data_IF_034542549516
#
_entry.id   IF_034542549516
#
_cell.length_a   1.000
_cell.length_b   1.000
_cell.length_c   1.000
_cell.angle_alpha   90.00
_cell.angle_beta   90.00
_cell.angle_gamma   90.00
#
_symmetry.space_group_name_H-M   'P 1'
#
loop_
_entity.id
_entity.type
_entity.pdbx_description
1 polymer ?
#
# COMPACT_ATOMS: atom_id res chain seq x y z
N UNK A 1 8.74 -41.73 -38.40
CA UNK A 1 7.91 -40.28 -38.57
C UNK A 1 8.54 -39.47 -37.25
N UNK A 2 9.63 -38.62 -37.54
CA UNK A 2 9.48 -37.15 -36.52
C UNK A 2 8.45 -36.25 -36.53
N UNK A 3 7.87 -36.10 -35.64
CA UNK A 3 7.16 -35.11 -35.27
C UNK A 3 7.98 -34.16 -34.60
N UNK A 4 8.27 -33.17 -35.67
CA UNK A 4 8.54 -31.80 -35.66
C UNK A 4 7.41 -31.36 -34.95
N UNK A 5 7.74 -31.35 -33.59
CA UNK A 5 6.83 -29.96 -32.14
C UNK A 5 8.07 -28.71 -33.10
N UNK A 6 6.79 -28.00 -34.05
CA UNK A 6 7.13 -26.96 -34.08
C UNK A 6 7.15 -26.58 -32.57
N UNK A 7 8.05 -25.93 -32.18
CA UNK A 7 8.52 -25.12 -30.63
C UNK A 7 7.35 -24.24 -30.65
N UNK A 8 6.77 -24.38 -29.34
CA UNK A 8 5.02 -23.25 -29.26
C UNK A 8 6.01 -21.87 -29.06
N UNK A 9 5.70 -20.95 -29.44
CA UNK A 9 6.22 -19.70 -29.30
C UNK A 9 6.52 -19.08 -27.59
N UNK A 10 7.50 -18.90 -26.96
CA UNK A 10 7.92 -18.29 -25.73
C UNK A 10 6.61 -17.16 -25.47
N UNK A 11 6.27 -17.71 -24.16
CA UNK A 11 5.11 -16.75 -23.59
C UNK A 11 5.59 -15.50 -23.88
N UNK A 12 6.55 -15.00 -23.55
CA UNK A 12 7.18 -13.40 -23.80
C UNK A 12 6.71 -12.85 -25.21
N UNK A 13 6.75 -13.81 -26.23
CA UNK A 13 7.20 -13.78 -27.56
C UNK A 13 5.59 -12.92 -28.07
N UNK A 14 4.53 -13.71 -27.36
CA UNK A 14 3.41 -14.02 -27.57
C UNK A 14 2.62 -11.99 -27.83
N UNK A 15 2.02 -11.74 -29.11
CA UNK A 15 1.65 -10.33 -28.74
C UNK A 15 0.46 -10.47 -27.69
N UNK A 16 -0.16 -11.21 -27.03
CA UNK A 16 -0.95 -10.89 -25.62
C UNK A 16 0.09 -10.80 -24.46
N UNK A 17 1.47 -11.10 -24.69
CA UNK A 17 2.49 -10.81 -23.51
C UNK A 17 2.89 -9.38 -23.59
N UNK A 18 3.11 -9.26 -24.69
CA UNK A 18 3.75 -7.71 -25.23
C UNK A 18 2.34 -6.60 -24.87
N UNK A 19 1.13 -6.95 -24.94
CA UNK A 19 0.17 -6.09 -24.73
C UNK A 19 0.05 -5.94 -23.18
N UNK A 20 -0.06 -7.34 -22.47
CA UNK A 20 -0.01 -7.37 -20.97
C UNK A 20 1.13 -6.26 -20.31
N UNK A 21 2.43 -6.67 -20.86
CA UNK A 21 3.64 -6.43 -20.37
C UNK A 21 3.69 -4.33 -20.38
N UNK A 22 2.97 -3.69 -21.19
CA UNK A 22 2.95 -2.02 -21.15
C UNK A 22 2.13 -1.96 -20.16
N UNK A 23 0.71 -2.30 -19.71
CA UNK A 23 -0.07 -2.07 -18.34
C UNK A 23 0.68 -2.25 -17.14
N UNK A 24 1.63 -3.38 -17.23
CA UNK A 24 1.62 -4.58 -15.90
C UNK A 24 3.41 -3.27 -16.04
N UNK A 25 3.91 -3.09 -16.59
CA UNK A 25 5.05 -2.04 -16.29
C UNK A 25 5.11 -0.78 -15.85
N UNK A 26 3.92 -0.24 -16.56
CA UNK A 26 3.33 0.97 -16.24
C UNK A 26 2.79 1.29 -14.45
N UNK A 27 2.36 -0.11 -14.40
CA UNK A 27 1.97 0.03 -12.31
C UNK A 27 2.98 -0.30 -11.60
N UNK A 28 4.15 -0.94 -11.92
CA UNK A 28 5.05 -1.67 -11.21
C UNK A 28 5.85 -0.42 -11.62
N UNK A 29 6.29 0.07 -12.34
CA UNK A 29 7.17 1.56 -12.17
C UNK A 29 6.45 3.08 -11.04
N UNK A 30 4.80 2.58 -11.10
CA UNK A 30 4.03 3.65 -10.43
C UNK A 30 4.59 3.03 -9.02
N UNK A 31 4.78 1.87 -8.39
CA UNK A 31 4.83 1.94 -7.05
C UNK A 31 6.68 1.79 -6.90
N UNK A 32 7.52 1.28 -7.84
CA UNK A 32 8.63 1.56 -7.82
C UNK A 32 9.18 2.84 -7.45
N UNK A 33 8.67 3.81 -8.34
CA UNK A 33 8.76 5.13 -8.01
C UNK A 33 8.08 5.87 -6.34
N UNK A 34 6.91 4.83 -6.12
CA UNK A 34 6.27 5.42 -5.06
C UNK A 34 7.44 5.15 -3.62
N UNK A 35 7.80 3.97 -3.99
CA UNK A 35 8.78 3.28 -3.14
C UNK A 35 10.40 4.03 -3.05
N UNK A 36 10.53 4.37 -3.81
CA UNK A 36 11.94 5.52 -4.25
C UNK A 36 11.35 7.09 -3.51
N UNK A 37 10.31 7.38 -3.86
CA UNK A 37 9.79 8.34 -3.13
C UNK A 37 9.55 8.42 -1.42
N UNK A 38 9.23 7.22 -0.98
CA UNK A 38 9.53 7.34 0.79
C UNK A 38 10.78 6.81 1.03
N UNK A 39 11.76 6.74 0.47
CA UNK A 39 13.59 6.84 0.55
C UNK A 39 13.86 7.84 0.64
N UNK A 40 13.59 8.87 -0.07
CA UNK A 40 14.04 10.41 -0.11
C UNK A 40 13.68 10.92 0.15
N UNK A 41 12.06 11.29 0.91
CA UNK A 41 11.32 12.12 1.38
C UNK A 41 12.28 12.33 2.97
N UNK A 42 12.75 11.47 3.30
CA UNK A 42 13.33 11.96 4.54
C UNK A 42 12.11 11.98 5.95
N UNK A 43 11.06 11.59 5.58
CA UNK A 43 10.23 11.80 6.58
C UNK A 43 9.91 10.14 7.49
N UNK A 44 10.12 10.80 8.62
CA UNK A 44 10.36 9.75 10.08
C UNK A 44 8.59 9.51 10.23
N UNK A 45 8.26 8.23 9.99
CA UNK A 45 6.76 8.10 10.85
C UNK A 45 7.26 6.82 11.95
N UNK A 46 6.52 7.17 13.41
CA UNK A 46 7.49 6.08 14.33
C UNK A 46 6.17 5.27 15.02
N UNK A 47 6.53 4.59 15.28
CA UNK A 47 5.50 3.85 16.96
C UNK A 47 6.42 4.45 17.81
N UNK A 48 5.75 5.58 18.61
CA UNK A 48 5.93 5.80 20.00
C UNK A 48 5.69 5.02 21.48
N UNK A 49 6.26 3.88 21.88
CA UNK A 49 6.19 3.29 23.19
C UNK A 49 6.64 3.78 24.02
N UNK A 50 6.54 3.60 25.64
CA UNK A 50 6.85 3.37 26.81
C UNK A 50 8.36 3.30 26.61
N UNK A 51 9.15 1.95 25.84
CA UNK A 51 10.55 1.93 26.02
C UNK A 51 11.29 2.09 24.47
N UNK A 52 10.96 2.11 23.58
CA UNK A 52 11.47 2.53 22.28
C UNK A 52 10.45 3.38 21.36
N UNK A 53 11.36 4.10 20.86
CA UNK A 53 10.56 4.31 19.37
C UNK A 53 11.13 4.10 18.02
N UNK A 54 10.12 3.35 17.75
CA UNK A 54 9.59 2.02 16.37
C UNK A 54 9.95 2.75 14.83
N UNK A 55 10.78 2.94 14.09
CA UNK A 55 10.09 3.53 12.67
C UNK A 55 9.51 2.58 11.51
N UNK A 56 8.53 3.11 11.23
CA UNK A 56 7.56 2.78 10.42
C UNK A 56 8.41 2.80 9.26
N UNK A 57 9.09 1.65 8.36
CA UNK A 57 10.31 1.86 7.39
C UNK A 57 9.40 1.50 5.87
N UNK A 58 9.74 2.00 4.39
CA UNK A 58 9.29 1.39 3.05
C UNK A 58 10.17 0.03 3.05
N UNK A 59 10.75 -0.55 3.73
CA UNK A 59 11.24 -2.11 3.63
C UNK A 59 9.71 -3.19 2.37
N UNK A 60 8.33 -2.88 3.51
CA UNK A 60 7.38 -4.01 2.75
C UNK A 60 6.47 -3.46 1.34
N UNK A 61 7.13 -1.70 1.26
CA UNK A 61 6.60 -1.41 -0.30
C UNK A 61 7.48 -1.68 -1.46
N UNK A 62 9.27 -1.90 -0.97
CA UNK A 62 10.04 -2.60 -1.83
C UNK A 62 10.23 -3.83 -2.06
N UNK A 63 9.81 -4.41 -1.17
CA UNK A 63 9.38 -6.27 -1.11
C UNK A 63 7.94 -6.07 -1.96
N UNK A 64 7.42 -5.29 -1.76
CA UNK A 64 6.16 -5.24 -2.86
C UNK A 64 6.61 -5.53 -4.28
N UNK A 65 7.61 -4.30 -4.40
CA UNK A 65 8.21 -3.90 -5.74
C UNK A 65 9.02 -5.45 -6.62
N UNK A 66 9.07 -6.11 -5.36
CA UNK A 66 9.65 -7.69 -5.64
C UNK A 66 8.71 -8.50 -6.00
N UNK A 67 7.74 -8.35 -5.28
CA UNK A 67 6.65 -8.87 -5.53
C UNK A 67 6.01 -8.67 -7.12
N UNK A 68 5.78 -7.68 -7.60
CA UNK A 68 5.72 -7.35 -8.94
C UNK A 68 6.32 -8.22 -9.82
N UNK A 69 8.00 -8.21 -9.68
CA UNK A 69 8.71 -9.03 -10.73
C UNK A 69 8.75 -10.12 -10.68
N UNK A 70 8.25 -10.60 -9.75
CA UNK A 70 7.65 -11.88 -9.48
C UNK A 70 6.57 -12.73 -9.86
N UNK A 71 5.64 -11.87 -10.59
CA UNK A 71 4.11 -12.28 -10.93
C UNK A 71 4.33 -12.03 -12.36
N UNK A 72 5.06 -10.99 -12.64
CA UNK A 72 5.80 -10.93 -14.44
C UNK A 72 6.27 -12.14 -14.74
N UNK A 73 7.03 -12.41 -13.53
CA UNK A 73 7.93 -13.43 -14.37
C UNK A 73 7.14 -15.37 -13.92
N UNK A 74 6.40 -15.06 -13.02
CA UNK A 74 5.21 -16.36 -12.90
C UNK A 74 4.13 -15.84 -14.81
N UNK A 75 3.90 -15.23 -14.99
CA UNK A 75 2.87 -14.89 -16.42
C UNK A 75 4.05 -15.06 -17.53
N UNK A 76 5.22 -15.00 -17.14
CA UNK A 76 5.88 -14.83 -18.79
C UNK A 76 6.39 -16.83 -19.11
N UNK A 77 6.07 -17.43 -18.22
CA UNK A 77 5.62 -18.97 -17.81
C UNK A 77 4.46 -19.63 -18.06
N UNK A 78 3.48 -18.84 -18.14
CA UNK A 78 2.16 -19.92 -17.69
C UNK A 78 1.45 -19.86 -16.55
N UNK A 79 2.23 -19.61 -15.33
CA UNK A 79 1.53 -20.14 -13.68
C UNK A 79 0.90 -19.37 -13.68
N UNK A 80 -0.25 -18.88 -14.17
CA UNK A 80 -1.37 -18.01 -13.44
C UNK A 80 -1.74 -18.27 -12.19
N UNK A 81 -1.25 -19.70 -11.96
CA UNK A 81 -2.31 -20.05 -10.83
C UNK A 81 -1.44 -19.05 -9.22
N UNK A 82 -0.05 -19.69 -9.67
CA UNK A 82 1.26 -18.97 -8.66
C UNK A 82 1.30 -17.22 -9.31
N UNK A 83 1.07 -16.67 -9.70
CA UNK A 83 0.97 -15.01 -10.47
C UNK A 83 -0.24 -14.56 -9.48
N UNK A 84 -1.52 -15.16 -9.35
CA UNK A 84 -2.93 -15.25 -9.02
C UNK A 84 -2.35 -15.14 -7.30
N UNK A 85 -1.75 -16.09 -6.55
CA UNK A 85 -1.32 -16.44 -5.23
C UNK A 85 -0.78 -14.90 -5.13
N UNK A 86 0.84 -14.77 -5.44
CA UNK A 86 1.63 -13.65 -5.66
C UNK A 86 0.50 -11.78 -5.38
N UNK A 87 -0.09 -11.74 -6.10
CA UNK A 87 -0.89 -11.27 -6.43
C UNK A 87 -2.17 -11.10 -4.86
N UNK A 88 -2.27 -11.70 -4.53
CA UNK A 88 -2.79 -11.72 -3.08
C UNK A 88 -1.86 -11.18 -2.26
N UNK A 89 -0.67 -11.54 -1.98
CA UNK A 89 0.80 -11.53 -1.11
C UNK A 89 1.06 -9.87 -1.37
N UNK A 90 0.80 -9.07 -2.25
CA UNK A 90 1.02 -8.47 -2.71
C UNK A 90 -0.37 -7.28 -2.25
N UNK A 91 -1.56 -7.21 -2.29
CA UNK A 91 -2.70 -6.88 -1.64
C UNK A 91 -2.48 -6.77 0.26
N UNK A 92 -1.95 -7.82 0.29
CA UNK A 92 -1.91 -7.99 2.06
C UNK A 92 -0.80 -7.46 2.33
N UNK A 93 0.39 -7.61 1.70
CA UNK A 93 1.83 -6.48 2.32
C UNK A 93 0.98 -4.89 1.75
N UNK A 94 0.72 -3.70 0.82
CA UNK A 94 0.01 -3.04 0.83
C UNK A 94 -0.61 -2.70 1.86
N UNK A 95 -1.53 -3.22 2.25
CA UNK A 95 -2.84 -3.21 3.13
C UNK A 95 -2.02 -3.05 4.79
N UNK A 96 -0.36 -3.96 4.99
CA UNK A 96 -0.13 -4.15 5.92
C UNK A 96 0.09 -2.65 6.38
N UNK A 97 1.01 -2.11 5.16
CA UNK A 97 1.87 -0.87 5.56
C UNK A 97 1.08 0.28 5.64
N UNK A 98 -0.58 0.50 4.84
CA UNK A 98 -1.59 1.21 5.40
C UNK A 98 -1.61 1.49 6.60
N UNK A 99 -2.29 -0.01 7.28
CA UNK A 99 -2.94 -0.23 8.13
C UNK A 99 -1.77 0.03 9.41
N UNK A 100 -0.29 -0.38 9.55
CA UNK A 100 0.49 -0.08 9.91
C UNK A 100 0.49 1.59 10.49
N UNK A 101 0.72 2.72 9.33
CA UNK A 101 0.29 4.04 9.44
C UNK A 101 -0.83 4.19 10.18
N UNK A 102 -1.77 4.02 9.69
CA UNK A 102 -3.28 3.98 10.63
C UNK A 102 -2.80 3.93 11.77
N UNK A 103 -2.50 2.93 12.54
CA UNK A 103 -2.73 2.32 13.64
C UNK A 103 -1.55 4.17 14.49
N UNK A 104 -0.21 3.75 13.95
CA UNK A 104 0.75 4.77 14.14
C UNK A 104 -0.03 5.91 14.45
N UNK A 105 -0.46 6.41 13.58
CA UNK A 105 -1.42 7.90 13.85
C UNK A 105 -2.41 8.37 14.65
N UNK A 106 -2.94 6.69 15.18
CA UNK A 106 -3.74 7.09 16.52
C UNK A 106 -3.28 6.85 17.47
N UNK A 107 -1.95 6.57 17.52
CA UNK A 107 -1.28 6.27 18.85
C UNK A 107 -1.44 7.60 19.74
N UNK A 108 -1.59 7.53 20.75
CA UNK A 108 -1.65 8.49 21.92
C UNK A 108 -0.50 8.46 22.97
N UNK A 109 0.35 8.81 22.43
CA UNK A 109 1.92 8.21 23.07
C UNK A 109 2.06 9.22 24.43
N UNK A 110 1.53 9.75 24.58
CA UNK A 110 1.67 10.58 26.22
C UNK A 110 0.42 10.05 27.18
N UNK A 111 0.24 10.61 28.49
CA UNK A 111 -0.88 10.47 29.13
C UNK A 111 -1.68 11.69 28.98
N UNK A 112 -3.05 11.74 29.41
CA UNK A 112 -3.71 12.78 29.06
C UNK A 112 -3.28 13.61 30.22
N UNK A 113 -3.30 13.33 31.31
CA UNK A 113 -2.62 14.38 32.52
C UNK A 113 -1.65 15.17 32.59
N UNK A 114 -0.61 14.34 31.33
CA UNK A 114 0.80 14.90 31.63
C UNK A 114 0.40 16.14 30.31
N UNK A 115 -0.43 15.68 29.11
CA UNK A 115 -0.67 17.05 28.32
C UNK A 115 -1.57 18.00 28.94
N UNK A 116 -2.28 18.17 29.56
CA UNK A 116 -3.23 18.59 30.47
C UNK A 116 -2.53 19.96 30.90
N UNK A 117 -1.81 19.13 31.91
CA UNK A 117 -0.32 20.05 32.61
C UNK A 117 0.45 20.60 31.87
N UNK A 118 0.64 20.56 30.46
CA UNK A 118 1.69 20.81 29.38
C UNK A 118 1.41 22.08 29.62
N UNK A 119 2.51 22.91 29.62
CA UNK A 119 2.40 25.04 29.88
C UNK A 119 3.47 25.02 28.77
N UNK A 120 3.19 26.06 27.75
CA UNK A 120 3.65 26.80 26.90
C UNK A 120 3.92 28.09 27.22
N UNK A 121 3.63 28.86 28.70
CA UNK A 121 4.01 30.70 29.03
C UNK A 121 4.95 31.32 28.75
N UNK A 122 5.55 30.13 29.30
CA UNK A 122 6.96 30.82 29.45
C UNK A 122 8.44 29.49 29.48
N UNK A 123 9.62 29.31 29.33
CA UNK A 123 10.58 28.64 28.95
C UNK A 123 10.89 27.56 30.03
N UNK A 124 11.05 28.43 31.25
CA UNK A 124 10.72 27.48 32.78
C UNK A 124 9.89 26.60 32.95
N UNK A 125 8.24 27.62 32.60
CA UNK A 125 7.10 25.93 32.66
C UNK A 125 7.55 25.32 31.16
N UNK A 126 7.89 25.84 29.89
CA UNK A 126 8.02 24.52 29.40
C UNK A 126 9.26 23.54 29.52
N UNK A 127 9.87 23.61 29.93
CA UNK A 127 11.19 22.84 30.38
C UNK A 127 10.38 21.57 31.64
N UNK A 128 10.01 22.29 32.30
CA UNK A 128 9.03 21.30 33.61
C UNK A 128 7.97 20.20 33.24
N UNK A 129 7.03 21.28 32.40
CA UNK A 129 6.32 20.53 31.11
C UNK A 129 6.69 19.22 31.17
N UNK A 130 7.90 19.91 29.81
CA UNK A 130 8.40 19.09 28.87
C UNK A 130 8.98 17.42 29.87
N UNK A 131 10.13 18.11 30.70
CA UNK A 131 10.14 16.86 31.47
C UNK A 131 9.88 16.14 32.94
N UNK A 132 8.07 16.72 32.86
CA UNK A 132 7.26 15.70 33.54
C UNK A 132 6.29 14.71 32.58
N UNK A 133 6.57 14.59 30.87
CA UNK A 133 5.83 13.96 30.53
C UNK A 133 5.88 12.43 30.19
N UNK A 134 4.62 12.50 30.93
CA UNK A 134 4.87 10.07 31.10
C UNK A 134 4.01 9.82 29.67
N UNK A 135 4.64 8.72 29.45
CA UNK A 135 4.37 8.09 28.71
C UNK A 135 3.07 7.33 28.58
N UNK A 136 1.97 6.75 27.71
CA UNK A 136 0.65 5.70 28.12
C UNK A 136 1.23 4.31 28.03
N UNK A 137 1.78 3.53 28.98
CA UNK A 137 1.71 2.29 28.61
C UNK A 137 0.17 1.64 28.21
N UNK A 138 -0.37 1.97 28.14
CA UNK A 138 -1.35 0.96 27.80
C UNK A 138 -1.71 1.58 26.35
N UNK A 139 -1.08 0.20 25.76
CA UNK A 139 -1.62 -0.12 23.94
C UNK A 139 -2.34 -1.17 24.09
N UNK A 140 -3.32 -0.81 22.53
CA UNK A 140 -4.38 -1.76 22.21
C UNK A 140 -3.65 -2.55 21.78
N UNK A 141 -4.67 -4.08 21.26
CA UNK A 141 -3.97 -5.41 20.44
C UNK A 141 -3.63 -5.05 19.18
N UNK A 142 -4.13 -3.73 18.39
CA UNK A 142 -3.27 -3.36 16.95
C UNK A 142 -2.29 -2.15 17.08
N UNK A 143 -2.24 -1.61 18.28
CA UNK A 143 -0.88 -1.31 18.66
C UNK A 143 0.01 -2.43 18.66
N UNK A 144 0.13 -3.34 19.83
CA UNK A 144 0.57 -4.46 19.78
C UNK A 144 1.21 -5.50 18.93
N UNK A 145 0.26 -5.14 17.99
CA UNK A 145 0.27 -6.22 16.86
C UNK A 145 1.77 -5.41 16.06
N UNK A 146 1.21 -3.91 15.84
CA UNK A 146 2.08 -3.01 14.66
C UNK A 146 3.59 -3.63 15.76
N UNK A 147 3.51 -3.02 17.10
CA UNK A 147 4.90 -3.10 17.42
C UNK A 147 5.67 -4.68 17.66
N UNK A 148 4.96 -5.93 17.82
CA UNK A 148 5.53 -7.13 17.42
C UNK A 148 5.88 -7.08 15.96
N UNK A 149 5.28 -6.77 14.93
CA UNK A 149 5.59 -6.62 13.70
C UNK A 149 6.99 -5.90 13.25
N UNK A 150 6.86 -4.66 13.72
CA UNK A 150 8.35 -3.75 13.89
C UNK A 150 9.15 -4.56 14.23
N UNK A 151 9.39 -5.17 15.40
CA UNK A 151 10.28 -5.99 16.44
C UNK A 151 10.52 -7.79 15.70
N UNK A 152 10.01 -8.15 14.96
CA UNK A 152 10.02 -9.48 14.59
C UNK A 152 9.39 -10.48 15.62
N UNK A 153 8.42 -10.20 17.11
CA UNK A 153 7.98 -10.94 17.70
C UNK A 153 6.68 -11.13 17.76
N UNK A 154 6.26 -11.30 16.41
CA UNK A 154 4.74 -11.96 16.07
C UNK A 154 4.70 -12.72 16.47
N UNK A 155 5.48 -14.00 16.63
CA UNK A 155 5.54 -15.55 17.04
C UNK A 155 5.17 -15.62 18.46
N UNK A 156 5.34 -14.33 19.23
CA UNK A 156 5.50 -14.44 20.31
C UNK A 156 4.05 -13.57 20.92
N UNK A 157 3.98 -13.03 20.23
CA UNK A 157 2.39 -12.43 20.38
C UNK A 157 1.55 -13.39 21.10
N UNK A 158 0.37 -13.08 21.68
CA UNK A 158 -1.07 -13.92 21.93
C UNK A 158 -1.64 -13.93 20.62
N UNK A 159 -2.44 -15.15 20.32
CA UNK A 159 -3.28 -15.54 19.40
C UNK A 159 -3.82 -14.24 18.85
N UNK A 160 -4.74 -13.58 19.95
CA UNK A 160 -5.68 -12.46 19.90
C UNK A 160 -4.77 -10.98 19.04
N UNK A 161 -3.69 -10.93 19.57
CA UNK A 161 -2.68 -9.73 18.99
C UNK A 161 -1.98 -10.43 17.24
N UNK A 162 -1.52 -11.68 17.20
CA UNK A 162 -1.26 -11.71 16.48
C UNK A 162 -2.46 -11.94 15.32
N UNK A 163 -3.61 -12.10 15.18
CA UNK A 163 -5.14 -12.01 14.22
C UNK A 163 -5.28 -10.78 13.71
N UNK A 164 -4.58 -9.48 14.33
CA UNK A 164 -4.50 -8.70 13.80
C UNK A 164 -3.78 -7.91 12.93
N UNK A 165 -2.67 -9.03 12.23
CA UNK A 165 -2.13 -8.63 10.94
C UNK A 165 -2.77 -9.68 10.35
N UNK A 166 -3.96 -9.63 10.06
CA UNK A 166 -4.35 -10.13 8.71
C UNK A 166 -6.02 -8.87 8.15
N UNK A 167 -5.54 -9.37 6.53
CA UNK A 167 -6.20 -8.43 5.91
C UNK A 167 -7.87 -7.89 6.20
N UNK A 168 -8.25 -8.67 7.25
CA UNK A 168 -9.91 -8.88 7.49
C UNK A 168 -9.56 -7.65 8.80
N UNK A 169 -8.67 -7.66 9.19
CA UNK A 169 -8.68 -6.81 10.60
C UNK A 169 -7.89 -5.33 10.34
N UNK A 170 -6.79 -5.66 9.00
CA UNK A 170 -6.28 -4.07 8.56
C UNK A 170 -7.63 -3.50 8.02
N UNK A 171 -8.86 -4.17 7.36
CA UNK A 171 -10.27 -3.58 6.83
C UNK A 171 -10.57 -2.73 8.06
N UNK A 172 -10.79 -3.51 9.06
CA UNK A 172 -11.51 -3.31 10.47
C UNK A 172 -11.32 -1.92 10.97
N UNK A 173 -9.61 -1.66 10.48
CA UNK A 173 -8.90 -0.13 11.30
C UNK A 173 -9.54 0.67 10.34
N UNK A 174 -8.95 0.64 8.92
CA UNK A 174 -9.21 1.45 7.50
C UNK A 174 -10.50 1.71 7.55
N UNK A 175 -11.97 1.12 7.73
CA UNK A 175 -13.26 1.49 7.77
C UNK A 175 -13.36 2.32 8.78
N UNK A 176 -12.73 2.41 9.80
CA UNK A 176 -12.62 3.56 11.40
C UNK A 176 -12.57 4.82 10.94
N UNK A 177 -11.89 5.26 9.92
CA UNK A 177 -11.76 6.73 9.15
C UNK A 177 -12.87 6.59 7.62
N UNK A 178 -13.75 7.89 8.46
CA UNK A 178 -15.64 8.32 7.53
C UNK A 178 -14.88 8.43 6.09
N UNK A 179 -13.80 8.92 5.58
CA UNK A 179 -13.34 9.52 4.31
C UNK A 179 -13.24 8.13 3.69
N UNK A 180 -12.59 7.00 3.90
CA UNK A 180 -12.02 5.47 3.67
C UNK A 180 -13.41 4.84 3.60
N UNK A 181 -14.26 4.99 4.56
CA UNK A 181 -15.61 4.69 4.64
C UNK A 181 -16.53 4.81 3.66
N UNK A 182 -16.74 5.95 3.19
CA UNK A 182 -17.03 6.65 2.03
C UNK A 182 -16.62 6.51 1.23
N UNK A 183 -15.34 6.09 0.33
CA UNK A 183 -14.68 5.47 -0.47
C UNK A 183 -15.42 4.08 -0.79
N UNK A 184 -15.50 2.84 0.29
CA UNK A 184 -15.97 2.09 -0.04
C UNK A 184 -17.32 1.86 0.43
N UNK A 185 -18.39 2.28 0.24
CA UNK A 185 -19.63 2.56 0.56
C UNK A 185 -20.20 3.28 -0.89
N UNK A 186 -20.26 4.62 -0.85
CA UNK A 186 -20.37 5.61 -1.63
C UNK A 186 -19.49 5.36 -3.34
N UNK A 187 -18.60 4.96 -3.22
CA UNK A 187 -18.46 4.84 -4.91
C UNK A 187 -17.91 3.17 -4.52
N UNK A 188 -18.62 2.40 -4.10
CA UNK A 188 -18.81 0.69 -4.44
C UNK A 188 -17.32 0.29 -4.63
N UNK A 189 -16.53 0.15 -4.24
CA UNK A 189 -15.19 0.09 -3.55
C UNK A 189 -15.05 -1.72 -3.11
N UNK A 190 -16.04 -1.40 -2.08
CA UNK A 190 -16.60 -2.78 -1.44
C UNK A 190 -17.16 -3.81 -2.15
N UNK A 191 -17.51 -3.73 -3.55
CA UNK A 191 -17.84 -4.61 -3.91
C UNK A 191 -16.68 -5.50 -4.87
N UNK A 192 -16.23 -4.29 -5.56
CA UNK A 192 -14.82 -5.01 -6.18
C UNK A 192 -14.39 -5.57 -5.11
N UNK A 193 -13.64 -5.67 -4.11
CA UNK A 193 -12.78 -5.98 -2.98
C UNK A 193 -13.20 -7.07 -2.78
N UNK A 194 -14.96 -7.57 -1.82
CA UNK A 194 -15.31 -8.78 -1.80
C UNK A 194 -14.83 -9.88 -3.45
N UNK A 195 -15.23 -8.96 -4.38
CA UNK A 195 -15.01 -10.15 -5.32
C UNK A 195 -13.28 -10.85 -5.81
N UNK A 196 -12.58 -9.67 -5.71
CA UNK A 196 -11.39 -10.00 -5.81
C UNK A 196 -10.43 -10.57 -4.91
N UNK A 197 -11.47 -10.42 -3.37
CA UNK A 197 -10.72 -11.44 -2.12
C UNK A 197 -11.13 -13.13 -2.64
N UNK A 198 -12.72 -13.31 -3.09
CA UNK A 198 -13.13 -14.15 -3.45
C UNK A 198 -12.27 -15.14 -4.10
N UNK A 199 -12.04 -14.15 -5.66
CA UNK A 199 -11.05 -14.70 -6.31
C UNK A 199 -9.83 -15.60 -5.76
N UNK A 200 -9.13 -14.02 -5.28
CA UNK A 200 -7.52 -14.75 -5.03
C UNK A 200 -7.65 -15.81 -4.00
N UNK A 201 -8.66 -15.78 -2.80
CA UNK A 201 -8.69 -16.82 -1.85
C UNK A 201 -8.95 -18.34 -2.94
N UNK A 202 -9.01 -18.55 -3.89
CA UNK A 202 -9.61 -19.59 -4.64
C UNK A 202 -8.19 -20.10 -5.26
N UNK A 203 -7.53 -19.49 -5.73
CA UNK A 203 -6.16 -19.73 -6.37
C UNK A 203 -5.34 -19.96 -5.19
N UNK A 204 -5.06 -19.10 -3.90
CA UNK A 204 -4.42 -20.16 -2.55
C UNK A 204 -4.81 -21.22 -2.42
N UNK A 205 -5.94 -21.72 -1.99
CA UNK A 205 -6.68 -22.70 -1.48
C UNK A 205 -6.89 -23.45 -2.51
N UNK A 206 -6.43 -23.59 -3.72
CA UNK A 206 -7.07 -24.77 -5.04
C UNK A 206 -8.20 -24.90 -4.89
N UNK A 207 -9.16 -24.22 -4.49
CA UNK A 207 -11.14 -24.17 -3.99
C UNK A 207 -11.35 -24.79 -5.82
N UNK A 208 -10.95 -25.38 -6.53
CA UNK A 208 -11.81 -25.78 -7.70
C UNK A 208 -10.30 -26.55 -8.52
N UNK A 209 -10.68 -27.53 -9.50
CA UNK A 209 -9.22 -28.29 -10.49
C UNK A 209 -9.13 -26.78 -11.27
N UNK A 210 -9.96 -26.17 -11.90
CA UNK A 210 -9.26 -25.08 -12.48
C UNK A 210 -8.29 -24.29 -12.26
N UNK A 211 -8.44 -23.77 -10.90
CA UNK A 211 -7.50 -23.16 -10.48
C UNK A 211 -5.81 -23.35 -10.46
N UNK A 212 -5.56 -24.86 -9.92
CA UNK A 212 -4.53 -25.75 -10.77
C UNK A 212 -3.76 -25.88 -11.55
N UNK A 213 -5.25 -25.91 -12.90
CA UNK A 213 -4.62 -25.80 -14.44
C UNK A 213 -4.48 -25.06 -14.50
N UNK A 214 -4.53 -23.80 -14.04
CA UNK A 214 -4.01 -22.25 -14.37
C UNK A 214 -2.41 -21.99 -14.37
N UNK A 215 -2.11 -23.51 -13.48
CA UNK A 215 -0.78 -23.56 -13.92
C UNK A 215 0.28 -24.08 -15.13
N UNK A 216 -0.96 -24.75 -15.98
CA UNK A 216 -0.73 -24.93 -17.42
C UNK A 216 -1.04 -24.70 -18.71
N UNK A 217 -1.43 -23.39 -18.35
CA UNK A 217 -1.26 -22.12 -19.46
C UNK A 217 -0.39 -22.16 -20.47
N UNK A 218 -0.16 -22.19 -21.88
CA UNK A 218 0.61 -22.32 -22.54
C UNK A 218 0.22 -21.15 -23.53
N UNK A 219 1.34 -20.96 -24.94
CA UNK A 219 1.44 -20.05 -25.55
C UNK A 219 0.38 -19.88 -26.42
N UNK A 220 -0.23 -20.83 -26.79
CA UNK A 220 -1.32 -20.84 -27.92
C UNK A 220 -2.42 -21.09 -27.12
N UNK A 221 -2.67 -21.13 -25.80
CA UNK A 221 -4.20 -20.70 -25.49
C UNK A 221 -5.10 -19.52 -25.82
N UNK A 222 -5.94 -19.75 -26.27
CA UNK A 222 -7.29 -19.07 -26.57
C UNK A 222 -7.49 -17.80 -26.15
N UNK A 223 -7.58 -18.32 -24.54
CA UNK A 223 -7.70 -17.47 -23.80
C UNK A 223 -6.84 -16.32 -23.23
N UNK A 224 -5.42 -16.73 -23.83
CA UNK A 224 -4.11 -16.17 -22.96
C UNK A 224 -4.11 -14.65 -22.42
N UNK A 225 -5.47 -13.65 -23.86
CA UNK A 225 -5.32 -12.27 -23.39
C UNK A 225 -6.36 -12.18 -22.03
N UNK A 226 -6.98 -13.33 -22.01
CA UNK A 226 -7.66 -13.47 -20.53
C UNK A 226 -6.66 -13.35 -19.76
N UNK A 227 -6.41 -14.41 -19.81
CA UNK A 227 -5.83 -14.59 -18.24
C UNK A 227 -4.30 -13.53 -17.86
N UNK A 228 -3.54 -12.85 -18.86
CA UNK A 228 -2.77 -11.66 -18.45
C UNK A 228 -3.66 -10.47 -18.43
N UNK A 229 -4.98 -10.24 -19.08
CA UNK A 229 -5.71 -9.17 -18.62
C UNK A 229 -5.85 -9.25 -17.54
N UNK A 230 -6.87 -9.95 -16.87
CA UNK A 230 -7.18 -10.75 -15.36
C UNK A 230 -6.13 -10.12 -14.27
N UNK A 231 -5.06 -10.37 -14.66
CA UNK A 231 -3.67 -10.37 -13.71
C UNK A 231 -3.32 -8.57 -13.78
N UNK A 232 -3.36 -8.27 -14.63
CA UNK A 232 -3.36 -6.65 -14.52
C UNK A 232 -4.25 -5.42 -13.96
N UNK A 233 -5.38 -5.89 -14.52
CA UNK A 233 -7.04 -5.65 -13.56
C UNK A 233 -6.81 -5.63 -12.19
N UNK A 234 -6.21 -7.10 -11.64
CA UNK A 234 -6.20 -6.83 -10.24
C UNK A 234 -5.28 -6.24 -10.01
N UNK A 235 -3.97 -6.07 -10.49
CA UNK A 235 -2.61 -5.58 -9.97
C UNK A 235 -3.14 -3.87 -9.97
N UNK A 236 -3.69 -3.33 -10.72
CA UNK A 236 -4.72 -1.39 -10.79
C UNK A 236 -5.16 -1.63 -9.81
N UNK A 237 -6.19 -2.66 -9.73
CA UNK A 237 -6.98 -2.31 -8.51
C UNK A 237 -6.65 -2.24 -7.04
N UNK A 238 -5.93 -3.13 -6.75
CA UNK A 238 -4.63 -2.82 -5.79
C UNK A 238 -3.98 -1.98 -5.66
N UNK A 239 -3.34 -1.10 -6.80
CA UNK A 239 -2.75 -0.21 -6.41
C UNK A 239 -3.57 1.04 -6.15
N UNK A 240 -4.58 1.17 -7.21
CA UNK A 240 -5.22 2.24 -7.38
C UNK A 240 -5.95 2.45 -5.41
N UNK A 241 -6.18 1.07 -5.22
CA UNK A 241 -6.80 0.94 -3.40
C UNK A 241 -5.85 1.46 -2.74
N UNK A 242 -4.53 1.01 -2.79
CA UNK A 242 -3.45 1.10 -2.28
C UNK A 242 -3.36 3.32 -2.14
N UNK A 243 -3.47 3.22 -3.43
CA UNK A 243 -3.26 4.77 -3.20
C UNK A 243 -4.02 5.69 -2.54
N UNK A 244 -5.62 5.17 -2.80
CA UNK A 244 -7.03 6.12 -2.38
C UNK A 244 -6.93 5.92 -0.67
N UNK A 245 -6.45 5.15 -0.22
CA UNK A 245 -6.16 4.57 1.09
C UNK A 245 -4.85 5.38 2.17
N UNK A 246 -3.90 5.35 1.29
CA UNK A 246 -2.81 6.35 1.71
C UNK A 246 -2.90 7.49 1.69
N UNK A 247 -3.38 7.68 0.90
CA UNK A 247 -4.09 9.72 0.80
C UNK A 247 -4.93 9.84 2.08
N UNK A 248 -5.28 8.78 2.39
CA UNK A 248 -6.24 9.32 3.42
C UNK A 248 -6.24 8.96 5.24
N UNK A 249 -4.88 7.90 5.35
CA UNK A 249 -4.01 7.74 6.27
C UNK A 249 -2.85 8.62 6.60
N UNK A 250 -2.25 9.00 5.54
CA UNK A 250 -1.06 9.81 5.67
C UNK A 250 -0.36 10.18 4.12
N UNK A 251 -1.50 11.49 3.40
CA UNK A 251 -1.20 11.90 2.17
C UNK A 251 0.29 13.27 2.44
N UNK A 252 0.80 12.93 3.56
CA UNK A 252 1.73 13.65 3.13
C UNK A 252 3.23 13.06 2.88
N UNK A 253 2.71 11.74 2.90
CA UNK A 253 3.84 10.42 2.01
C UNK A 253 3.28 10.93 0.39
N UNK A 254 2.49 11.79 -0.01
CA UNK A 254 2.20 11.69 -1.80
C UNK A 254 3.05 13.12 -2.09
N UNK A 255 3.81 14.05 -0.89
CA UNK A 255 4.48 14.94 -1.07
C UNK A 255 5.81 14.38 -2.55
N UNK A 256 5.84 15.77 -3.19
CA UNK A 256 7.15 15.73 -4.01
C UNK A 256 8.85 15.98 -3.34
N UNK A 257 9.76 15.38 -3.42
CA UNK A 257 11.00 15.60 -3.66
C UNK A 257 11.72 16.62 -3.54
N UNK A 258 10.74 17.96 -4.33
CA UNK A 258 11.50 19.02 -4.61
C UNK A 258 12.00 19.94 -3.43
N UNK A 259 11.62 19.55 -2.45
CA UNK A 259 12.14 20.35 -0.99
C UNK A 259 13.22 19.93 -0.41
N UNK A 260 13.56 18.84 -0.74
CA UNK A 260 14.97 17.73 -0.65
C UNK A 260 16.04 18.39 -1.25
N UNK A 261 15.50 18.40 -3.02
CA UNK A 261 16.16 19.39 -4.38
C UNK A 261 16.76 20.60 -3.98
N UNK A 262 15.83 21.03 -3.84
CA UNK A 262 16.17 22.48 -3.19
C UNK A 262 17.14 23.14 -2.03
N UNK A 263 17.14 22.41 -0.85
CA UNK A 263 17.94 22.15 0.26
C UNK A 263 19.12 21.73 -0.26
N UNK A 264 18.96 20.65 -0.88
CA UNK A 264 20.69 20.13 -1.53
C UNK A 264 21.51 21.22 -2.39
N UNK A 265 20.67 21.64 -2.98
CA UNK A 265 21.06 22.82 -4.08
C UNK A 265 21.47 24.33 -3.45
N UNK A 266 21.14 24.28 -2.33
CA UNK A 266 21.65 25.70 -0.95
C UNK A 266 20.36 26.41 -1.42
N UNK A 267 19.58 26.46 -1.93
CA UNK A 267 18.34 27.16 -2.48
C UNK A 267 16.95 26.64 -1.80
N UNK A 268 16.81 28.58 -1.16
CA UNK A 268 15.56 28.21 -0.11
C UNK A 268 14.00 27.47 -1.39
N UNK A 269 13.27 26.48 -0.94
CA UNK A 269 12.39 25.64 -1.78
C UNK A 269 11.17 26.99 -1.45
N UNK A 270 10.51 27.27 -2.49
CA UNK A 270 9.19 27.55 -2.61
C UNK A 270 8.24 27.77 -2.04
N UNK A 271 7.40 29.25 -1.70
CA UNK A 271 6.39 28.75 -0.59
C UNK A 271 5.01 27.49 -0.93
N UNK A 272 4.66 26.80 0.14
CA UNK A 272 3.61 26.18 0.00
C UNK A 272 3.92 24.69 -1.18
N UNK A 273 5.33 24.58 -1.18
CA UNK A 273 5.79 23.27 -1.78
C UNK A 273 5.94 22.01 -1.41
N UNK A 274 5.78 22.38 0.03
CA UNK A 274 5.43 21.04 1.18
C UNK A 274 4.15 20.26 0.68
N UNK A 275 2.97 21.12 0.21
CA UNK A 275 1.52 20.22 -0.04
C UNK A 275 1.64 20.06 -1.60
N UNK A 276 3.02 20.06 -2.56
CA UNK A 276 2.67 19.50 -4.08
C UNK A 276 3.36 18.08 -3.92
N UNK A 277 2.21 17.24 -5.19
CA UNK A 277 2.43 16.36 -5.25
C UNK A 277 3.69 15.21 -5.88
N UNK A 278 4.18 14.49 -5.96
CA UNK A 278 4.82 13.88 -6.83
C UNK A 278 4.12 14.08 -7.95
N UNK A 279 4.29 14.41 -9.45
CA UNK A 279 4.34 13.98 -11.19
C UNK A 279 3.90 13.03 -11.12
N UNK A 280 4.47 11.46 -10.86
CA UNK A 280 3.64 10.17 -11.07
C UNK A 280 2.64 10.21 -10.66
N UNK A 281 2.33 10.41 -8.92
CA UNK A 281 1.07 10.00 -8.56
C UNK A 281 -0.09 11.13 -9.06
N UNK A 282 0.24 11.91 -9.18
CA UNK A 282 -0.38 13.06 -10.38
C UNK A 282 -0.88 12.42 -11.52
N UNK A 283 -0.24 11.96 -12.03
CA UNK A 283 -0.45 11.16 -13.35
C UNK A 283 -1.53 9.70 -13.79
N UNK A 284 -0.59 9.04 -11.78
CA UNK A 284 -1.38 8.04 -11.79
C UNK A 284 -3.08 8.31 -11.01
N UNK A 285 -2.96 9.35 -10.42
CA UNK A 285 -4.69 9.57 -9.84
C UNK A 285 -5.34 9.81 -11.37
N UNK A 286 -4.63 10.94 -12.43
CA UNK A 286 -5.40 11.20 -13.45
C UNK A 286 -5.74 10.06 -14.41
N UNK A 287 -5.13 9.22 -14.64
CA UNK A 287 -4.96 8.02 -15.37
C UNK A 287 -5.96 6.52 -14.85
N UNK A 288 -5.88 6.33 -13.64
CA UNK A 288 -6.25 5.06 -12.69
C UNK A 288 -7.37 5.11 -11.99
N UNK A 289 -7.35 6.41 -11.30
CA UNK A 289 -8.43 7.00 -9.86
C UNK A 289 -9.08 7.45 -10.86
N UNK A 290 -9.18 8.57 -11.59
CA UNK A 290 -10.49 8.60 -12.45
C UNK A 290 -11.26 8.17 -13.47
N UNK A 291 -10.05 6.75 -13.73
CA UNK A 291 -10.93 5.73 -14.82
C UNK A 291 -11.44 5.08 -13.97
N UNK A 292 -11.69 4.47 -12.61
CA UNK A 292 -12.49 3.93 -11.84
C UNK A 292 -13.24 4.63 -11.53
N UNK A 293 -13.40 5.87 -10.94
CA UNK A 293 -14.69 6.54 -10.93
C UNK A 293 -14.40 8.30 -11.24
N UNK A 294 -14.75 9.06 -11.75
CA UNK A 294 -14.12 10.78 -11.98
C UNK A 294 -14.19 11.36 -10.83
N UNK A 295 -15.33 11.08 -10.06
CA UNK A 295 -15.49 11.83 -8.97
C UNK A 295 -14.71 11.39 -7.96
N UNK A 296 -13.61 10.39 -7.84
CA UNK A 296 -13.02 9.83 -6.43
C UNK A 296 -11.46 10.89 -6.87
N UNK A 297 -11.39 11.07 -8.03
CA UNK A 297 -10.50 12.33 -7.64
C UNK A 297 -10.46 13.73 -6.69
N UNK A 298 -12.03 14.25 -7.25
CA UNK A 298 -12.06 15.10 -6.75
C UNK A 298 -12.47 15.16 -5.12
N UNK A 299 -12.98 13.82 -4.63
CA UNK A 299 -12.95 13.38 -3.38
C UNK A 299 -11.77 13.06 -2.44
N UNK A 300 -10.27 13.09 -3.54
CA UNK A 300 -9.22 12.91 -2.71
C UNK A 300 -8.39 13.91 -2.57
N UNK A 301 -8.37 14.89 -3.25
CA UNK A 301 -8.47 16.36 -3.28
C UNK A 301 -8.83 17.53 -1.81
N UNK A 302 -10.57 16.97 -1.98
CA UNK A 302 -11.10 17.33 -1.02
C UNK A 302 -10.51 16.52 0.63
N UNK A 303 -10.63 15.57 0.63
CA UNK A 303 -10.46 14.91 1.63
C UNK A 303 -9.29 14.13 2.23
N UNK A 304 -7.88 14.52 1.85
CA UNK A 304 -7.10 14.17 1.81
C UNK A 304 -6.27 14.92 3.30
N UNK A 305 -5.52 13.57 4.39
CA UNK A 305 -5.53 14.10 5.91
C UNK A 305 -4.35 15.36 6.10
N UNK A 306 -4.08 15.54 4.96
CA UNK A 306 -2.65 16.74 5.40
C UNK A 306 -2.97 18.02 3.99
N UNK A 307 -4.24 17.95 3.27
CA UNK A 307 -4.08 18.83 2.31
C UNK A 307 -3.44 19.21 1.52
N UNK A 308 -2.49 18.26 1.05
CA UNK A 308 -2.04 17.85 -0.17
C UNK A 308 -2.63 18.31 -1.23
N UNK A 309 -2.32 18.77 -2.72
CA UNK A 309 -2.63 19.47 -3.61
C UNK A 309 -2.76 18.60 -4.76
N UNK A 310 -3.90 17.84 -4.91
CA UNK A 310 -4.22 17.49 -5.92
C UNK A 310 -4.74 18.10 -6.99
N UNK A 311 -4.23 17.93 -8.20
CA UNK A 311 -4.93 18.86 -9.44
C UNK A 311 -6.08 18.22 -10.51
#
# INVERSE_FOLDING_TARGET
MKIHYQGELPMIETEAFKKFEKEYDSNADFLENFSNLLSFSGRIISLITDKELLNVSGHVIENSVQTLRSIKLCCSIGSFADANTLVRRLRDDLLLYVYTLAVVNQRKPFTQDSLDNFKMDDLEAFVEGFSSLEFNQVMTDDEKAVEAWLTNKVVEAPAGVRGKLSFKNYMNVLEQNENIKEVLTGYNLQGYWKVLTGKLNNYVHNNGRQFSQHNLIRSSNAQLDIYLGNVNTRISYILTFFLITISMVESALLCSGDIEDYLDMGMDPPEDCQYEIAPFIQEYIDNKVSGMHPELKQFLKDNNNHGMKIE
#
